data_IF_978148269493
#
_entry.id   IF_978148269493
#
_cell.length_a   1.000
_cell.length_b   1.000
_cell.length_c   1.000
_cell.angle_alpha   90.00
_cell.angle_beta   90.00
_cell.angle_gamma   90.00
#
_symmetry.space_group_name_H-M   'P 1'
#
loop_
_entity.id
_entity.type
_entity.pdbx_description
1 polymer ?
#
# COMPACT_ATOMS: atom_id res chain seq x y z
N UNK A 1 -17.65 17.29 -3.03
CA UNK A 1 -16.55 16.36 -2.99
C UNK A 1 -15.77 16.79 -5.03
N UNK A 2 -14.91 16.80 -5.06
CA UNK A 2 -14.82 16.92 -6.62
C UNK A 2 -13.82 15.13 -6.50
N UNK A 3 -15.43 14.33 -7.80
CA UNK A 3 -14.40 13.42 -7.92
C UNK A 3 -12.96 13.19 -8.41
N UNK A 4 -12.32 11.94 -7.91
CA UNK A 4 -10.88 11.48 -7.89
C UNK A 4 -10.86 11.37 -9.69
N UNK A 5 -9.86 12.42 -10.17
CA UNK A 5 -10.24 12.69 -11.97
C UNK A 5 -9.12 11.64 -12.55
N UNK A 6 -8.48 11.11 -11.79
CA UNK A 6 -7.55 9.98 -12.04
C UNK A 6 -7.91 8.19 -11.58
N UNK A 7 -9.25 7.99 -12.12
CA UNK A 7 -9.53 6.32 -12.15
C UNK A 7 -9.06 5.79 -13.28
N UNK A 8 -8.46 4.47 -13.02
CA UNK A 8 -7.80 3.95 -13.77
C UNK A 8 -9.06 3.34 -14.85
N UNK A 9 -10.30 2.52 -13.86
CA UNK A 9 -11.50 1.67 -13.66
C UNK A 9 -12.26 2.06 -12.69
N UNK A 10 -13.50 2.12 -13.33
CA UNK A 10 -14.72 2.19 -12.53
C UNK A 10 -15.47 1.37 -12.73
N UNK A 11 -15.93 0.38 -12.19
CA UNK A 11 -16.96 -1.20 -12.12
C UNK A 11 -18.15 -0.90 -11.33
N UNK A 12 -19.21 -1.12 -11.62
CA UNK A 12 -20.35 -1.88 -10.70
C UNK A 12 -20.32 -3.30 -9.90
N UNK A 13 -19.64 -3.36 -9.09
CA UNK A 13 -19.78 -4.80 -8.66
C UNK A 13 -20.40 -4.79 -7.39
N UNK A 14 -20.37 -5.91 -6.90
CA UNK A 14 -21.25 -6.65 -5.44
C UNK A 14 -19.64 -6.95 -4.69
N UNK A 15 -20.19 -6.70 -3.40
CA UNK A 15 -18.81 -6.67 -2.62
C UNK A 15 -19.31 -7.13 -1.37
N UNK A 16 -18.58 -7.74 -0.21
CA UNK A 16 -18.90 -7.86 1.09
C UNK A 16 -17.09 -8.27 1.98
N UNK A 17 -17.69 -7.36 2.60
CA UNK A 17 -16.62 -6.70 3.91
C UNK A 17 -16.22 -7.44 4.96
N UNK A 18 -15.45 -8.91 5.48
CA UNK A 18 -14.99 -9.18 6.69
C UNK A 18 -14.08 -9.08 7.06
N UNK A 19 -14.52 -8.48 8.78
CA UNK A 19 -13.91 -7.51 9.57
C UNK A 19 -13.82 -7.96 11.00
N UNK A 20 -12.95 -8.04 11.92
CA UNK A 20 -12.59 -8.45 13.02
C UNK A 20 -13.93 -7.50 13.80
N UNK A 21 -14.25 -7.92 15.13
CA UNK A 21 -15.68 -7.20 15.78
C UNK A 21 -14.93 -6.02 16.14
N UNK A 22 -13.57 -5.92 16.46
CA UNK A 22 -12.96 -4.75 17.13
C UNK A 22 -13.05 -3.47 15.83
N UNK A 23 -13.27 -3.73 14.86
CA UNK A 23 -13.03 -2.59 13.77
C UNK A 23 -13.73 -1.80 13.64
N UNK A 24 -13.59 -0.22 13.90
CA UNK A 24 -14.68 0.77 13.77
C UNK A 24 -14.78 1.43 12.61
N UNK A 25 -14.77 0.64 11.46
CA UNK A 25 -15.12 0.62 9.73
C UNK A 25 -16.30 1.18 9.78
N UNK A 26 -17.35 1.88 9.29
CA UNK A 26 -18.20 2.41 8.77
C UNK A 26 -18.92 1.53 7.60
N UNK A 27 -18.93 0.73 7.89
CA UNK A 27 -19.85 -0.39 6.05
C UNK A 27 -20.51 -1.55 6.99
N UNK A 28 -21.53 -2.34 6.01
CA UNK A 28 -22.54 -2.83 6.24
C UNK A 28 -21.29 -4.20 6.78
N UNK A 29 -21.24 -5.00 7.45
CA UNK A 29 -20.01 -6.28 7.56
C UNK A 29 -20.81 -7.62 7.44
N UNK A 30 -20.13 -8.17 6.64
CA UNK A 30 -21.09 -9.54 6.68
C UNK A 30 -22.46 -9.54 5.60
N UNK A 31 -22.57 -8.27 4.93
CA UNK A 31 -23.78 -7.75 4.16
C UNK A 31 -23.48 -7.81 2.56
N UNK A 32 -23.44 -8.58 1.69
CA UNK A 32 -23.38 -8.01 -0.09
C UNK A 32 -24.00 -6.97 -0.42
N UNK A 33 -23.20 -6.27 -0.57
CA UNK A 33 -23.16 -4.55 -1.14
C UNK A 33 -23.53 -4.19 -2.68
N UNK A 34 -24.23 -3.61 -3.36
CA UNK A 34 -24.22 -3.52 -5.11
C UNK A 34 -23.48 -2.06 -4.50
N UNK A 35 -22.18 -1.85 -5.31
CA UNK A 35 -21.50 -0.37 -5.12
C UNK A 35 -20.63 -0.53 -6.35
N UNK A 36 -19.90 0.98 -6.33
CA UNK A 36 -19.11 1.09 -7.45
C UNK A 36 -17.60 0.84 -6.48
N UNK A 37 -16.98 0.11 -7.55
CA UNK A 37 -15.21 -0.22 -7.15
C UNK A 37 -14.66 0.55 -8.23
N UNK A 38 -13.75 1.55 -7.70
CA UNK A 38 -12.64 2.18 -8.27
C UNK A 38 -11.43 1.84 -7.95
N UNK A 39 -10.77 1.57 -8.88
CA UNK A 39 -9.22 1.31 -8.88
C UNK A 39 -8.35 2.66 -9.21
N UNK A 40 -7.79 2.92 -8.62
CA UNK A 40 -6.59 3.81 -9.11
C UNK A 40 -5.15 3.71 -9.18
N UNK A 41 -3.96 4.59 -9.60
CA UNK A 41 -2.97 3.45 -9.41
C UNK A 41 -2.50 3.50 -8.08
N UNK A 42 -2.64 3.59 -7.25
CA UNK A 42 -2.21 2.91 -5.53
C UNK A 42 -3.41 2.96 -4.80
N UNK A 43 -4.47 2.94 -4.83
CA UNK A 43 -5.69 2.82 -3.72
C UNK A 43 -6.76 2.14 -4.36
N UNK A 44 -7.51 1.07 -3.93
CA UNK A 44 -8.60 0.25 -4.78
C UNK A 44 -9.48 1.06 -4.07
N UNK A 45 -10.86 1.54 -4.10
CA UNK A 45 -12.07 2.24 -3.09
C UNK A 45 -13.33 1.61 -3.61
N UNK A 46 -14.09 1.77 -2.84
CA UNK A 46 -15.88 0.96 -2.23
C UNK A 46 -16.34 2.11 -2.35
N UNK A 47 -17.84 2.15 -3.02
CA UNK A 47 -18.93 3.48 -2.83
C UNK A 47 -20.26 2.71 -3.12
N UNK A 48 -20.62 2.91 -2.06
CA UNK A 48 -21.94 2.94 -2.24
C UNK A 48 -22.74 3.86 -3.23
N UNK A 49 -24.16 3.32 -4.10
CA UNK A 49 -24.68 3.89 -5.14
C UNK A 49 -25.00 5.79 -4.49
N UNK A 50 -25.21 5.76 -3.33
CA UNK A 50 -25.82 6.86 -2.74
C UNK A 50 -25.06 7.87 -1.69
N UNK A 51 -23.59 7.58 -2.17
CA UNK A 51 -22.54 8.06 -1.69
C UNK A 51 -22.39 8.08 -0.63
N UNK A 52 -23.13 7.67 0.48
CA UNK A 52 -22.87 7.54 2.04
C UNK A 52 -21.59 6.86 2.72
N UNK A 53 -21.37 6.15 1.92
CA UNK A 53 -20.47 5.20 2.55
C UNK A 53 -19.05 4.60 1.27
N UNK A 54 -18.31 5.32 1.66
CA UNK A 54 -16.66 5.05 0.86
C UNK A 54 -15.37 4.80 1.86
N UNK A 55 -15.57 3.41 1.26
CA UNK A 55 -14.03 2.71 1.80
C UNK A 55 -12.83 2.68 0.85
N UNK A 56 -11.76 3.00 1.14
CA UNK A 56 -10.83 3.02 0.74
C UNK A 56 -9.52 2.60 0.98
N UNK A 57 -8.80 1.16 0.28
CA UNK A 57 -7.85 1.01 0.94
C UNK A 57 -6.01 0.66 -0.28
N UNK A 58 -5.41 1.12 0.42
CA UNK A 58 -4.13 1.52 -0.52
C UNK A 58 -3.70 0.18 -1.01
N UNK A 59 -3.42 -0.15 -2.15
CA UNK A 59 -2.77 -1.79 -2.58
C UNK A 59 -1.92 -1.80 -2.22
N UNK A 60 -0.67 -1.12 -1.49
CA UNK A 60 0.05 -1.50 -0.63
C UNK A 60 0.11 -2.68 0.80
N UNK A 61 -1.66 -2.31 0.70
CA UNK A 61 -2.11 -2.90 2.32
C UNK A 61 -2.72 -4.34 2.34
N UNK A 62 -2.50 -4.44 0.81
CA UNK A 62 -3.18 -5.74 0.43
C UNK A 62 -2.35 -6.99 0.57
N UNK A 63 -2.35 -7.94 1.30
CA UNK A 63 -1.55 -8.57 1.56
C UNK A 63 -1.54 -9.85 0.78
N UNK A 64 -2.86 -10.56 0.27
CA UNK A 64 -3.06 -11.59 -0.28
C UNK A 64 -3.94 -11.02 -1.17
N UNK A 65 -4.38 -11.65 -2.48
CA UNK A 65 -5.52 -11.77 -3.61
C UNK A 65 -5.19 -12.81 -4.73
N UNK A 66 -6.62 -13.34 -4.54
CA UNK A 66 -6.57 -14.74 -5.12
C UNK A 66 -8.19 -15.00 -5.72
N UNK A 67 -8.41 -15.72 -6.66
CA UNK A 67 -9.74 -15.57 -7.20
C UNK A 67 -10.40 -17.07 -6.71
N UNK A 68 -11.79 -16.80 -6.12
CA UNK A 68 -12.62 -18.00 -5.08
C UNK A 68 -13.10 -18.77 -6.47
N UNK A 69 -12.67 -19.61 -5.96
CA UNK A 69 -12.94 -20.93 -6.90
C UNK A 69 -14.56 -21.21 -6.30
N UNK A 70 -15.48 -21.54 -7.37
CA UNK A 70 -16.67 -22.17 -6.64
C UNK A 70 -16.46 -23.66 -6.18
N UNK A 71 -16.81 -23.39 -4.53
CA UNK A 71 -16.59 -24.21 -3.58
C UNK A 71 -16.95 -23.55 -2.06
N UNK A 72 -17.19 -24.57 -1.32
CA UNK A 72 -17.57 -24.48 0.09
C UNK A 72 -18.02 -23.08 0.75
N UNK A 73 -18.30 -22.07 -0.26
CA UNK A 73 -18.80 -21.00 0.41
C UNK A 73 -19.84 -20.26 -0.31
N UNK A 74 -19.61 -20.02 -1.75
CA UNK A 74 -19.56 -19.73 -2.70
C UNK A 74 -21.19 -19.95 -3.71
N UNK A 75 -22.06 -21.01 -3.01
CA UNK A 75 -22.86 -21.87 -3.53
C UNK A 75 -23.86 -20.90 -4.65
N UNK A 76 -23.95 -19.60 -3.81
CA UNK A 76 -25.28 -18.58 -4.33
C UNK A 76 -24.73 -17.41 -5.63
N UNK A 77 -23.25 -18.02 -5.95
CA UNK A 77 -23.02 -16.82 -7.59
C UNK A 77 -23.32 -17.50 -8.16
N UNK A 78 -24.03 -16.71 -9.23
CA UNK A 78 -24.12 -17.50 -10.58
C UNK A 78 -23.48 -17.86 -11.49
N UNK A 79 -23.71 -18.66 -12.46
CA UNK A 79 -22.55 -19.55 -13.34
C UNK A 79 -21.38 -18.53 -14.16
N UNK A 80 -22.07 -17.52 -14.31
CA UNK A 80 -21.59 -16.15 -15.07
C UNK A 80 -21.07 -15.40 -14.50
N UNK A 81 -20.53 -15.39 -13.18
CA UNK A 81 -19.97 -14.44 -12.36
C UNK A 81 -18.73 -15.41 -11.97
N UNK A 82 -17.85 -14.24 -11.24
CA UNK A 82 -16.35 -14.69 -10.99
C UNK A 82 -16.00 -13.90 -9.46
N UNK A 83 -15.68 -14.12 -8.35
CA UNK A 83 -15.35 -13.62 -7.22
C UNK A 83 -13.71 -13.98 -7.07
N UNK A 84 -13.48 -12.80 -6.54
CA UNK A 84 -11.59 -12.59 -5.74
C UNK A 84 -11.80 -12.15 -4.29
N UNK A 85 -11.35 -12.61 -3.28
CA UNK A 85 -10.99 -12.32 -2.29
C UNK A 85 -9.56 -11.48 -2.32
N UNK A 86 -9.59 -10.23 -1.36
CA UNK A 86 -8.70 -9.66 -1.06
C UNK A 86 -8.50 -9.79 0.71
N UNK A 87 -7.22 -9.65 1.01
CA UNK A 87 -6.88 -9.49 2.56
C UNK A 87 -6.12 -8.52 2.82
N UNK A 88 -6.55 -7.60 3.84
CA UNK A 88 -6.26 -6.39 3.69
C UNK A 88 -5.65 -5.93 5.32
N UNK A 89 -4.61 -5.91 5.64
CA UNK A 89 -3.90 -5.25 6.69
C UNK A 89 -4.24 -3.83 6.89
N UNK A 90 -5.02 -3.84 8.13
CA UNK A 90 -5.29 -2.53 8.19
C UNK A 90 -4.48 -1.75 8.97
N UNK A 91 -3.16 -2.02 9.42
CA UNK A 91 -2.86 -1.01 10.15
C UNK A 91 -1.12 -1.35 9.65
N UNK A 92 -0.81 -2.11 8.87
CA UNK A 92 0.61 -1.91 8.08
C UNK A 92 1.56 -2.65 8.86
N UNK A 93 0.86 -3.32 9.94
CA UNK A 93 1.69 -3.58 10.91
C UNK A 93 1.52 -5.09 11.66
N UNK A 94 0.59 -5.65 11.04
CA UNK A 94 0.31 -7.13 11.34
C UNK A 94 -0.85 -6.79 12.54
N UNK A 95 -1.67 -5.94 11.97
CA UNK A 95 -3.08 -5.95 13.07
C UNK A 95 -4.19 -6.63 12.35
N UNK A 96 -5.31 -5.78 12.90
CA UNK A 96 -6.71 -6.87 12.41
C UNK A 96 -6.49 -7.17 11.21
N UNK A 97 -6.61 -7.98 10.79
CA UNK A 97 -6.70 -8.15 9.41
C UNK A 97 -8.03 -8.25 8.86
N UNK A 98 -8.71 -7.49 7.79
CA UNK A 98 -10.15 -7.52 7.39
C UNK A 98 -9.97 -8.01 5.94
N UNK A 99 -11.01 -8.65 5.67
CA UNK A 99 -10.92 -9.33 3.64
C UNK A 99 -12.36 -9.09 3.19
N UNK A 100 -11.92 -8.64 1.70
CA UNK A 100 -13.16 -7.96 0.88
C UNK A 100 -12.73 -8.72 -0.10
N UNK A 101 -14.32 -8.97 -0.46
CA UNK A 101 -14.59 -10.02 -1.39
C UNK A 101 -15.32 -9.65 -2.68
N UNK A 102 -14.69 -9.43 -3.78
CA UNK A 102 -15.59 -8.91 -4.94
C UNK A 102 -16.48 -9.68 -5.55
N UNK A 103 -17.55 -9.60 -6.74
CA UNK A 103 -18.22 -10.53 -7.14
C UNK A 103 -18.85 -9.58 -8.26
N UNK A 104 -18.96 -10.07 -9.84
CA UNK A 104 -19.65 -9.38 -10.67
C UNK A 104 -19.17 -10.35 -12.03
N UNK A 105 -20.45 -9.80 -12.91
CA UNK A 105 -20.45 -10.56 -14.25
C UNK A 105 -18.73 -10.70 -14.63
N UNK A 106 -18.16 -11.95 -15.51
CA UNK A 106 -17.28 -12.62 -15.89
C UNK A 106 -16.45 -11.83 -16.64
N UNK A 107 -17.14 -11.19 -17.92
CA UNK A 107 -16.69 -10.14 -18.89
C UNK A 107 -16.72 -8.71 -18.02
N UNK A 108 -17.06 -8.44 -16.66
CA UNK A 108 -16.46 -7.65 -16.12
C UNK A 108 -15.51 -7.78 -15.24
N UNK A 109 -15.88 -8.54 -14.40
CA UNK A 109 -14.81 -8.62 -13.35
C UNK A 109 -13.78 -9.97 -13.54
N UNK A 110 -13.24 -10.06 -14.85
CA UNK A 110 -12.25 -10.62 -15.12
C UNK A 110 -10.81 -9.73 -15.55
N UNK A 111 -11.16 -8.45 -16.52
CA UNK A 111 -10.58 -7.50 -16.63
C UNK A 111 -10.21 -7.16 -15.73
N UNK A 112 -10.94 -6.41 -14.56
CA UNK A 112 -10.92 -5.87 -13.74
C UNK A 112 -10.19 -6.27 -12.83
N UNK A 113 -9.78 -7.67 -12.61
CA UNK A 113 -9.19 -8.71 -11.67
C UNK A 113 -7.62 -8.58 -12.61
N UNK A 114 -7.51 -8.79 -13.40
CA UNK A 114 -6.04 -8.68 -14.01
C UNK A 114 -5.68 -7.77 -14.04
N UNK A 115 -5.89 -6.46 -13.95
CA UNK A 115 -5.41 -4.78 -13.85
C UNK A 115 -5.30 -4.80 -12.47
N UNK A 116 -6.33 -5.07 -10.87
CA UNK A 116 -6.02 -4.91 -9.79
C UNK A 116 -4.38 -5.60 -9.77
N UNK A 117 -4.95 -7.06 -10.15
CA UNK A 117 -3.12 -8.03 -9.14
C UNK A 117 -2.15 -6.92 -10.01
N UNK A 118 -1.99 -6.36 -11.74
CA UNK A 118 -0.67 -6.17 -11.86
C UNK A 118 -0.07 -4.79 -11.50
N UNK A 119 -1.63 -4.37 -10.28
CA UNK A 119 -1.25 -2.95 -9.62
C UNK A 119 -0.94 -2.77 -8.52
N UNK A 120 -1.11 -4.86 -8.27
CA UNK A 120 -0.72 -4.79 -6.44
C UNK A 120 0.69 -5.22 -6.61
N UNK A 121 0.61 -6.09 -7.45
CA UNK A 121 2.23 -6.32 -8.01
C UNK A 121 3.33 -4.96 -8.30
N UNK A 122 2.69 -4.18 -9.13
CA UNK A 122 3.95 -3.03 -8.85
C UNK A 122 3.91 -1.77 -7.19
N UNK A 123 2.23 -2.13 -6.96
CA UNK A 123 2.79 -1.20 -5.97
C UNK A 123 3.65 -2.02 -4.64
N UNK A 124 3.76 -3.51 -4.95
CA UNK A 124 4.38 -3.70 -3.55
C UNK A 124 5.86 -3.91 -3.69
N UNK A 125 6.40 -3.61 -5.36
CA UNK A 125 7.95 -3.35 -5.48
C UNK A 125 8.32 -1.88 -5.52
N UNK A 126 7.09 -0.76 -5.73
CA UNK A 126 7.46 0.40 -5.37
C UNK A 126 7.78 0.71 -3.71
N UNK A 127 6.84 -0.50 -2.88
CA UNK A 127 6.99 -0.28 -1.37
C UNK A 127 8.16 -1.04 -0.96
N UNK A 128 8.59 -2.01 -1.92
CA UNK A 128 10.18 -2.40 -1.09
C UNK A 128 11.15 -1.64 -1.68
N UNK A 129 11.20 -1.18 -2.69
CA UNK A 129 12.45 0.13 -3.24
C UNK A 129 12.45 1.17 -2.48
N UNK A 130 11.28 1.38 -1.66
CA UNK A 130 11.34 2.28 -0.62
C UNK A 130 11.79 2.23 0.44
N UNK A 131 11.12 0.86 1.00
CA UNK A 131 11.86 0.44 1.87
C UNK A 131 13.43 0.49 2.19
N UNK A 132 13.96 -0.35 1.10
CA UNK A 132 15.96 -0.45 0.84
C UNK A 132 16.18 0.84 0.83
N UNK A 133 15.79 2.02 0.36
CA UNK A 133 16.28 3.43 0.33
C UNK A 133 16.15 4.00 1.93
N UNK A 134 14.86 3.59 2.59
CA UNK A 134 15.28 3.96 3.97
C UNK A 134 16.04 3.09 5.06
N UNK A 135 16.63 2.17 4.44
CA UNK A 135 17.22 1.27 5.19
C UNK A 135 18.67 1.94 4.55
N UNK A 136 18.74 2.16 3.55
CA UNK A 136 20.45 2.53 3.02
C UNK A 136 20.89 4.29 3.75
N UNK A 137 19.45 4.81 3.85
CA UNK A 137 19.36 6.22 4.89
C UNK A 137 19.53 6.04 6.05
N UNK A 138 19.15 4.80 6.73
CA UNK A 138 19.54 4.88 7.98
C UNK A 138 20.92 4.40 8.36
N UNK A 139 21.27 3.26 7.65
CA UNK A 139 22.65 2.81 7.89
C UNK A 139 23.66 4.19 7.47
N UNK A 140 23.33 4.95 6.22
CA UNK A 140 24.12 6.37 6.29
C UNK A 140 24.38 6.89 7.69
N UNK A 141 23.39 7.71 8.49
CA UNK A 141 23.05 7.63 9.68
C UNK A 141 23.97 6.77 10.89
N UNK A 142 24.77 6.22 10.87
CA UNK A 142 25.10 4.90 11.68
C UNK A 142 24.09 3.83 12.35
N UNK A 143 22.79 3.89 12.17
CA UNK A 143 22.34 2.81 12.06
C UNK A 143 22.51 1.12 11.83
N UNK A 144 23.25 0.67 12.92
CA UNK A 144 23.22 -0.98 12.94
C UNK A 144 22.65 -1.76 12.85
N UNK A 145 22.17 -1.59 14.12
CA UNK A 145 21.38 -2.72 14.84
C UNK A 145 20.02 -2.86 14.17
N UNK A 146 19.92 -4.50 13.69
CA UNK A 146 18.45 -4.74 13.64
C UNK A 146 17.04 -4.54 14.05
N UNK A 147 17.53 -3.98 15.51
CA UNK A 147 16.11 -3.74 16.03
C UNK A 147 15.86 -2.64 16.04
N UNK A 148 17.29 -1.71 15.81
CA UNK A 148 16.98 -0.20 15.38
C UNK A 148 16.14 -0.08 13.94
N UNK A 149 16.68 -0.68 13.09
CA UNK A 149 16.25 -0.57 11.90
C UNK A 149 14.65 -0.92 11.81
N UNK A 150 14.34 -1.96 12.66
CA UNK A 150 12.75 -2.45 12.69
C UNK A 150 12.32 -1.42 13.21
N UNK A 151 12.17 -1.33 14.12
CA UNK A 151 12.02 -0.13 15.23
C UNK A 151 11.55 1.03 14.37
N UNK A 152 12.62 1.95 13.60
CA UNK A 152 12.51 3.17 13.03
C UNK A 152 12.04 3.04 11.69
N UNK A 153 11.45 1.93 10.92
CA UNK A 153 11.23 1.38 10.04
C UNK A 153 9.55 0.93 10.01
N UNK A 154 9.57 0.77 10.91
CA UNK A 154 8.59 0.08 11.30
C UNK A 154 8.24 -1.75 10.72
N UNK A 155 8.81 -2.16 10.81
CA UNK A 155 9.68 -3.64 10.07
C UNK A 155 9.39 -4.40 11.03
N UNK A 156 9.81 -5.87 10.82
CA UNK A 156 9.23 -7.44 11.35
C UNK A 156 10.91 -7.36 11.09
N UNK A 157 11.64 -8.15 12.01
CA UNK A 157 13.33 -8.56 11.63
C UNK A 157 13.46 -9.13 10.31
N UNK A 158 12.61 -10.21 9.84
CA UNK A 158 12.51 -10.92 8.73
C UNK A 158 12.84 -10.16 7.48
N UNK A 159 12.07 -8.77 7.60
CA UNK A 159 11.97 -7.85 6.59
C UNK A 159 13.07 -6.97 6.27
N UNK A 160 13.52 -7.01 7.23
CA UNK A 160 14.68 -6.14 7.47
C UNK A 160 16.11 -6.87 7.40
N UNK A 161 16.30 -8.17 7.41
CA UNK A 161 17.76 -9.15 6.94
C UNK A 161 17.38 -9.51 5.37
N UNK A 162 16.12 -9.39 5.02
CA UNK A 162 15.70 -9.47 3.78
C UNK A 162 16.02 -8.13 3.00
N UNK A 163 15.96 -7.22 3.68
CA UNK A 163 16.39 -6.01 3.13
C UNK A 163 17.56 -5.48 3.11
N UNK A 164 18.64 -5.82 3.79
CA UNK A 164 20.19 -5.86 4.33
C UNK A 164 20.52 -6.91 3.30
N UNK A 165 19.81 -7.87 3.47
CA UNK A 165 20.91 -9.03 2.22
C UNK A 165 20.48 -8.78 0.52
N UNK A 166 19.53 -7.87 0.05
CA UNK A 166 19.23 -7.40 -1.10
C UNK A 166 20.11 -6.01 -1.71
N UNK A 167 20.61 -5.19 -0.28
CA UNK A 167 21.36 -4.21 -0.13
C UNK A 167 22.95 -4.72 -0.75
N UNK A 168 23.02 -6.11 0.56
CA UNK A 168 24.61 -6.20 0.09
C UNK A 168 24.75 -7.26 -1.27
N UNK A 169 23.85 -7.78 -1.81
CA UNK A 169 23.42 -8.68 -3.40
C UNK A 169 23.73 -7.49 -4.13
N UNK A 170 23.36 -6.70 -4.03
CA UNK A 170 23.47 -5.25 -5.16
C UNK A 170 24.54 -4.47 -4.93
N UNK A 171 25.25 -4.95 -3.90
CA UNK A 171 26.69 -4.07 -3.63
C UNK A 171 26.88 -2.63 -3.37
N UNK A 172 25.65 -2.76 -2.53
CA UNK A 172 25.24 -1.09 -1.84
C UNK A 172 26.13 -0.74 -0.20
N UNK A 173 25.82 -2.07 -0.10
CA UNK A 173 26.69 -2.10 1.28
C UNK A 173 27.66 -3.23 1.47
N UNK A 174 28.77 -3.07 2.26
CA UNK A 174 29.07 -4.26 2.69
C UNK A 174 29.12 -5.58 3.87
N UNK A 175 30.44 -5.97 4.36
CA UNK A 175 29.66 -7.30 4.87
C UNK A 175 30.01 -6.59 6.57
N UNK A 176 30.46 -5.56 6.89
CA UNK A 176 30.21 -5.20 7.76
C UNK A 176 28.69 -4.19 7.92
N UNK A 177 28.27 -3.91 7.26
CA UNK A 177 26.97 -2.96 6.83
C UNK A 177 27.20 -1.49 6.44
N UNK A 178 28.46 -1.11 6.18
CA UNK A 178 28.48 -0.15 5.89
C UNK A 178 28.72 0.43 4.33
N UNK A 179 28.24 1.69 3.91
CA UNK A 179 27.79 1.88 2.73
C UNK A 179 29.09 1.68 1.73
N UNK A 180 29.19 1.35 0.61
CA UNK A 180 29.80 1.34 -0.69
C UNK A 180 29.86 2.45 -1.41
N UNK A 181 31.33 2.99 -1.91
CA UNK A 181 31.14 4.57 -2.85
C UNK A 181 29.36 3.91 -3.57
N UNK A 182 28.89 2.76 -4.07
CA UNK A 182 28.07 2.52 -5.19
C UNK A 182 26.70 3.04 -4.57
N UNK A 183 26.74 2.55 -2.69
CA UNK A 183 26.17 2.74 -2.22
C UNK A 183 25.55 4.33 -2.11
N UNK A 184 26.44 5.04 -1.57
CA UNK A 184 26.37 6.37 -1.39
C UNK A 184 26.14 7.23 -2.24
N UNK A 185 26.56 7.12 -3.71
CA UNK A 185 25.77 7.42 -4.94
C UNK A 185 24.29 7.55 -5.13
N UNK A 186 24.23 5.62 -5.10
CA UNK A 186 22.64 5.76 -4.71
C UNK A 186 21.73 6.66 -4.19
N UNK A 187 22.20 6.89 -2.78
CA UNK A 187 21.76 7.42 -1.69
C UNK A 187 21.66 9.12 -2.06
N UNK A 188 22.70 9.61 -2.73
CA UNK A 188 22.49 11.02 -3.24
C UNK A 188 21.26 11.09 -4.01
N UNK A 189 21.70 10.10 -5.09
CA UNK A 189 20.50 10.15 -5.93
C UNK A 189 18.90 10.38 -5.74
N UNK A 190 19.06 9.32 -4.71
CA UNK A 190 17.71 9.39 -4.48
C UNK A 190 17.52 10.56 -3.32
N UNK A 191 18.37 11.23 -2.67
CA UNK A 191 18.18 12.57 -1.68
C UNK A 191 17.60 13.53 -2.52
N UNK A 192 18.48 13.46 -3.40
CA UNK A 192 17.98 15.06 -4.53
C UNK A 192 16.69 15.02 -5.10
N UNK A 193 16.46 13.40 -5.40
CA UNK A 193 15.36 13.29 -5.97
C UNK A 193 13.85 13.65 -5.09
N UNK A 194 14.08 13.51 -3.53
CA UNK A 194 13.24 14.26 -2.59
C UNK A 194 13.33 16.00 -2.61
N UNK A 195 14.42 16.51 -2.48
CA UNK A 195 14.58 17.85 -2.71
C UNK A 195 13.98 18.43 -3.41
N UNK A 196 14.25 18.20 -5.03
CA UNK A 196 13.19 18.52 -6.19
C UNK A 196 12.21 18.23 -6.03
N UNK A 197 11.48 17.04 -5.25
CA UNK A 197 10.13 16.92 -5.23
C UNK A 197 9.20 17.63 -4.39
N UNK A 198 10.12 18.11 -3.02
CA UNK A 198 9.56 19.51 -2.21
C UNK A 198 9.70 20.56 -3.00
N UNK A 199 10.51 21.19 -3.51
CA UNK A 199 10.24 22.59 -4.35
C UNK A 199 9.11 22.45 -4.85
N UNK A 200 9.10 21.77 -6.09
CA UNK A 200 7.64 21.42 -7.09
C UNK A 200 6.53 21.38 -6.50
N UNK A 201 6.55 20.71 -4.98
CA UNK A 201 5.18 21.07 -4.23
C UNK A 201 4.97 22.88 -3.47
N UNK A 202 5.88 23.23 -3.21
CA UNK A 202 6.46 25.00 -2.88
C UNK A 202 5.71 25.56 -4.02
N UNK A 203 6.19 25.47 -5.39
CA UNK A 203 5.54 26.41 -6.57
C UNK A 203 4.37 25.70 -7.05
N UNK A 204 3.73 24.92 -6.81
CA UNK A 204 2.19 24.18 -6.40
C UNK A 204 1.57 25.04 -5.48
N UNK A 205 2.24 26.08 -5.01
CA UNK A 205 1.32 26.68 -3.52
C UNK A 205 1.04 26.02 -2.29
N UNK A 206 1.60 24.63 -1.96
CA UNK A 206 0.81 23.85 -0.87
C UNK A 206 1.94 24.35 0.86
N UNK A 207 0.94 25.39 1.62
CA UNK A 207 1.72 25.94 2.76
C UNK A 207 2.70 25.11 3.36
N UNK A 208 3.93 25.57 3.46
CA UNK A 208 5.21 25.22 4.92
C UNK A 208 4.97 24.79 6.10
N UNK A 209 4.73 23.76 5.85
CA UNK A 209 4.11 22.75 7.62
C UNK A 209 5.53 22.78 8.01
N UNK A 210 5.86 23.06 9.39
CA UNK A 210 7.21 23.50 10.16
C UNK A 210 8.08 24.11 9.38
N UNK A 211 8.17 25.45 9.77
CA UNK A 211 9.40 26.10 10.73
C UNK A 211 9.69 26.22 12.35
N UNK A 212 10.25 25.09 12.71
CA UNK A 212 10.69 24.98 13.90
C UNK A 212 11.15 26.80 14.25
N UNK A 213 10.25 27.42 14.85
CA UNK A 213 11.05 28.67 15.14
C UNK A 213 11.36 28.59 16.67
N UNK A 214 12.97 28.33 16.75
CA UNK A 214 13.60 28.37 17.76
C UNK A 214 13.49 29.61 18.45
N UNK A 215 12.48 29.83 19.24
CA UNK A 215 12.75 30.94 20.25
C UNK A 215 13.72 30.74 21.54
N UNK A 216 15.19 30.76 21.21
CA UNK A 216 15.88 31.14 22.35
C UNK A 216 15.47 32.71 23.00
N UNK A 217 15.15 33.02 24.43
CA UNK A 217 15.06 33.89 25.08
C UNK A 217 15.52 33.35 26.31
N UNK A 218 16.70 34.13 26.00
CA UNK A 218 17.11 34.37 27.58
C UNK A 218 17.92 33.38 28.57
#
# INVERSE_FOLDING_TARGET
>A
MKPARNYLIKTLLYFLINKPSTSKMDFPVKEWCRGYVVLTSDTLHLQLPDGNYRLSMPLNAVVKAERLRKGGGLRFIPTNFMAGQLEVDSNHTGGDLYSVILSGPRSVMAPFWDMLIQRLKKAKAQEENKDLRRLLYLLSLGVKSLQGLGFLLNMRQEKVLSGLSKLYKEGLIDSSGDLTEKGLRKLSEAVLFLSRKAETMEDAGFPRMFRLEGRSRL
#
